data_IF_983952921990
#
_entry.id   IF_983952921990
#
_cell.length_a   1.000
_cell.length_b   1.000
_cell.length_c   1.000
_cell.angle_alpha   90.00
_cell.angle_beta   90.00
_cell.angle_gamma   90.00
#
_symmetry.space_group_name_H-M   'P 1'
#
loop_
_entity.id
_entity.type
_entity.pdbx_description
1 polymer ?
#
# COMPACT_ATOMS: atom_id res chain seq x y z
N UNK A 1 35.66 -12.97 -0.10
CA UNK A 1 33.80 -12.96 -0.14
C UNK A 1 33.73 -12.99 1.12
N UNK A 2 33.71 -11.76 1.74
CA UNK A 2 33.28 -11.89 3.20
C UNK A 2 31.87 -11.85 3.15
N UNK A 3 31.34 -12.63 4.67
CA UNK A 3 29.92 -13.36 4.67
C UNK A 3 29.62 -12.04 5.74
N UNK A 4 28.33 -11.48 4.65
CA UNK A 4 28.10 -11.11 5.97
C UNK A 4 26.26 -10.97 6.33
N UNK A 5 26.90 -11.88 7.95
CA UNK A 5 25.55 -12.31 8.91
C UNK A 5 24.78 -10.84 9.48
N UNK A 6 23.90 -10.85 8.87
CA UNK A 6 22.21 -10.00 9.52
C UNK A 6 21.85 -10.85 11.03
N UNK A 7 21.51 -10.26 12.42
CA UNK A 7 20.86 -10.89 13.29
C UNK A 7 19.29 -10.26 12.86
N UNK A 8 18.67 -11.38 12.82
CA UNK A 8 17.34 -11.48 12.77
C UNK A 8 16.67 -11.33 14.18
N UNK A 9 16.04 -9.91 14.14
CA UNK A 9 15.49 -9.98 15.38
C UNK A 9 14.02 -10.68 15.66
N UNK A 10 13.96 -11.08 16.95
CA UNK A 10 13.04 -11.78 17.40
C UNK A 10 12.07 -10.97 17.97
N UNK A 11 11.13 -10.49 16.91
CA UNK A 11 9.89 -9.82 17.57
C UNK A 11 8.76 -10.30 17.62
N UNK A 12 7.81 -9.62 18.07
CA UNK A 12 6.65 -9.84 18.69
C UNK A 12 5.32 -10.49 17.26
N UNK A 13 6.08 -10.01 16.04
CA UNK A 13 5.29 -10.21 15.01
C UNK A 13 5.15 -11.53 14.48
N UNK A 14 4.49 -12.04 14.03
CA UNK A 14 4.97 -13.60 13.24
C UNK A 14 5.59 -13.20 12.10
N UNK A 15 6.12 -14.03 12.05
CA UNK A 15 6.99 -14.05 10.15
C UNK A 15 6.64 -13.74 9.54
N UNK A 16 5.15 -14.26 8.99
CA UNK A 16 4.01 -14.18 7.98
C UNK A 16 3.69 -12.85 7.69
N UNK A 17 4.23 -11.77 8.66
CA UNK A 17 3.34 -10.35 8.78
C UNK A 17 4.01 -9.08 8.67
N UNK A 18 5.86 -9.68 8.84
CA UNK A 18 6.95 -9.14 8.84
C UNK A 18 7.09 -8.25 8.02
N UNK A 19 6.48 -8.84 7.13
CA UNK A 19 6.51 -7.69 5.80
C UNK A 19 5.87 -6.47 5.39
N UNK A 20 6.09 -6.12 4.85
CA UNK A 20 5.73 -4.72 4.85
C UNK A 20 4.30 -5.16 3.38
N UNK A 21 3.20 -5.20 3.13
CA UNK A 21 2.34 -5.58 2.35
C UNK A 21 1.58 -3.87 1.56
N UNK A 22 1.35 -3.73 0.65
CA UNK A 22 0.94 -2.66 0.12
C UNK A 22 0.00 -2.95 -0.72
N UNK A 23 -1.27 -2.64 -1.36
CA UNK A 23 -1.81 -2.83 -2.54
C UNK A 23 -2.36 -2.00 -3.11
N UNK A 24 -2.99 -1.56 -4.68
CA UNK A 24 -3.76 -0.59 -5.30
C UNK A 24 -4.76 -1.29 -5.96
N UNK A 25 -5.68 -0.57 -5.81
CA UNK A 25 -6.93 -1.13 -6.58
C UNK A 25 -7.17 -0.36 -8.30
N UNK A 26 -8.19 -0.96 -8.89
CA UNK A 26 -8.67 0.04 -10.21
C UNK A 26 -9.20 1.47 -9.91
N UNK A 27 -10.07 1.41 -8.50
CA UNK A 27 -10.44 2.47 -8.10
C UNK A 27 -9.71 3.42 -7.22
N UNK A 28 -8.18 3.19 -6.95
CA UNK A 28 -7.91 3.81 -6.53
C UNK A 28 -7.59 3.63 -4.62
N UNK A 29 -8.05 2.65 -4.29
CA UNK A 29 -7.99 2.35 -2.88
C UNK A 29 -6.51 1.86 -2.77
N UNK A 30 -5.58 2.22 -1.97
CA UNK A 30 -4.27 2.12 -1.67
C UNK A 30 -4.74 1.37 -0.21
N UNK A 31 -4.39 0.06 0.10
CA UNK A 31 -4.86 -0.55 0.82
C UNK A 31 -3.00 -1.02 1.53
N UNK A 32 -2.96 -1.06 2.78
CA UNK A 32 -1.80 -1.18 3.68
C UNK A 32 -2.27 -2.40 4.41
N UNK A 33 -1.44 -3.52 5.30
CA UNK A 33 -1.62 -4.21 6.21
C UNK A 33 -1.40 -3.44 7.43
N UNK A 34 -1.92 -4.19 8.85
CA UNK A 34 -1.74 -3.40 9.85
C UNK A 34 0.12 -3.31 10.34
N UNK A 35 0.51 -4.04 9.82
CA UNK A 35 1.73 -3.71 10.23
C UNK A 35 2.68 -2.75 9.30
N UNK A 36 2.84 -2.78 8.40
CA UNK A 36 2.93 -1.78 7.53
C UNK A 36 2.33 -0.09 8.01
N UNK A 37 0.97 -0.16 8.20
CA UNK A 37 0.55 0.87 9.01
C UNK A 37 1.52 1.48 10.22
N UNK A 38 1.52 0.24 11.23
CA UNK A 38 1.94 0.64 12.83
C UNK A 38 3.19 1.46 12.57
N UNK A 39 4.33 1.01 11.69
CA UNK A 39 5.46 1.24 11.10
C UNK A 39 5.95 2.49 10.34
N UNK A 40 4.85 2.84 9.99
CA UNK A 40 4.32 4.64 9.43
C UNK A 40 4.35 5.28 10.48
N UNK A 41 4.10 4.86 12.67
CA UNK A 41 3.97 5.69 13.29
C UNK A 41 2.21 5.59 13.49
N UNK A 42 1.42 4.94 13.00
CA UNK A 42 -0.06 4.45 13.00
C UNK A 42 -0.48 6.14 12.73
N UNK A 43 0.06 6.97 11.94
CA UNK A 43 -0.81 8.28 11.53
C UNK A 43 -2.13 8.43 11.47
N UNK A 44 -2.40 9.62 11.78
CA UNK A 44 -3.83 10.31 11.41
C UNK A 44 -4.63 10.17 9.74
N UNK A 45 -3.82 10.85 9.46
CA UNK A 45 -3.46 11.34 7.63
C UNK A 45 -2.28 10.73 7.53
N UNK A 46 -2.80 11.23 6.09
CA UNK A 46 -1.04 10.98 4.63
C UNK A 46 -1.78 12.11 3.68
N UNK A 47 -0.34 12.77 3.46
CA UNK A 47 -0.14 13.05 1.84
C UNK A 47 0.24 12.30 0.42
N UNK A 48 -0.97 11.98 -0.20
CA UNK A 48 -0.44 11.40 -1.27
C UNK A 48 1.01 11.64 -2.30
N UNK A 49 1.77 11.41 -2.28
CA UNK A 49 2.14 11.80 -3.73
C UNK A 49 2.51 11.26 -4.69
N UNK A 50 2.85 11.79 -5.76
CA UNK A 50 3.52 10.89 -6.69
C UNK A 50 4.29 12.05 -8.38
N UNK A 51 5.58 10.89 -7.99
CA UNK A 51 6.60 10.89 -9.04
C UNK A 51 6.31 10.24 -10.27
N UNK A 52 5.94 10.95 -11.17
CA UNK A 52 5.61 10.71 -12.42
C UNK A 52 6.87 10.62 -13.38
N UNK A 53 8.47 11.51 -13.03
CA UNK A 53 8.99 10.59 -13.66
C UNK A 53 9.59 9.08 -13.54
N UNK A 54 9.59 8.80 -12.14
CA UNK A 54 9.60 7.92 -11.62
C UNK A 54 9.00 6.53 -11.42
N UNK A 55 7.52 7.03 -11.47
CA UNK A 55 6.09 6.54 -11.51
C UNK A 55 6.15 5.87 -10.57
N UNK A 56 6.77 6.50 -8.76
CA UNK A 56 6.46 6.17 -8.20
C UNK A 56 5.23 6.42 -6.84
N UNK A 57 4.63 5.70 -6.47
CA UNK A 57 3.45 6.98 -5.06
C UNK A 57 4.07 6.52 -3.89
N UNK A 58 4.22 8.26 -3.14
CA UNK A 58 5.12 8.46 -1.97
C UNK A 58 3.46 8.62 -0.50
N UNK A 59 3.15 8.01 0.32
CA UNK A 59 2.57 8.26 1.69
C UNK A 59 2.92 8.58 2.31
N UNK A 60 3.32 9.98 2.82
CA UNK A 60 4.02 10.48 3.81
C UNK A 60 3.11 10.95 4.84
N UNK A 61 3.63 10.26 6.23
CA UNK A 61 2.84 10.84 7.41
C UNK A 61 2.67 12.42 7.89
N UNK A 62 1.27 12.06 8.18
CA UNK A 62 0.89 13.89 8.28
C UNK A 62 -0.16 13.87 9.35
N UNK A 63 -0.78 15.42 9.77
CA UNK A 63 -1.87 15.84 10.82
C UNK A 63 -3.55 15.72 9.56
N UNK A 64 -3.94 15.51 10.64
CA UNK A 64 -5.86 15.28 9.61
C UNK A 64 -6.06 16.37 9.68
N UNK A 65 -5.34 17.74 10.14
CA UNK A 65 -5.49 18.98 9.84
C UNK A 65 -4.85 20.13 9.03
N UNK A 66 -4.27 19.00 8.28
CA UNK A 66 -3.19 19.48 6.89
C UNK A 66 -3.93 19.77 5.80
N UNK A 67 -3.37 20.39 5.05
CA UNK A 67 -4.44 20.81 3.77
C UNK A 67 -4.14 19.36 2.84
N UNK A 68 -4.87 18.87 2.25
CA UNK A 68 -4.66 17.73 0.94
C UNK A 68 -4.60 16.34 2.02
N UNK A 69 -4.47 16.60 3.17
CA UNK A 69 -4.55 14.98 4.22
C UNK A 69 -5.18 14.19 3.84
N UNK A 70 -4.97 13.12 3.72
CA UNK A 70 -6.47 12.17 3.40
C UNK A 70 -6.01 11.09 4.57
N UNK A 71 -7.87 10.96 4.99
CA UNK A 71 -7.82 9.70 6.22
C UNK A 71 -7.53 8.27 5.96
N UNK A 72 -6.84 7.86 6.56
CA UNK A 72 -7.12 5.84 6.14
C UNK A 72 -8.00 5.51 7.04
N UNK A 73 -8.64 4.88 6.40
CA UNK A 73 -10.27 3.92 7.13
C UNK A 73 -9.70 3.02 7.19
N UNK A 74 -10.50 1.63 8.23
CA UNK A 74 -10.31 0.72 8.75
C UNK A 74 -10.44 -0.46 7.84
N UNK A 75 -9.86 -1.20 7.13
CA UNK A 75 -10.34 -2.32 6.26
C UNK A 75 -10.38 -3.45 6.86
N UNK A 76 -11.79 -4.02 6.90
CA UNK A 76 -11.73 -6.00 7.11
C UNK A 76 -11.53 -6.19 8.69
N UNK A 77 -11.65 -6.93 9.26
CA UNK A 77 -11.37 -7.45 10.89
C UNK A 77 -9.86 -7.60 11.38
N UNK A 78 -9.08 -7.91 10.39
CA UNK A 78 -7.18 -7.46 10.56
C UNK A 78 -7.01 -5.92 10.64
N UNK A 79 -7.44 -5.00 11.14
CA UNK A 79 -6.64 -4.14 10.65
C UNK A 79 -5.99 -3.48 9.79
N UNK A 80 -6.13 -4.00 8.33
CA UNK A 80 -5.32 -3.34 7.53
C UNK A 80 -6.55 -2.04 7.05
N UNK A 81 -5.43 -0.68 6.44
CA UNK A 81 -5.88 0.52 6.25
C UNK A 81 -6.14 0.61 4.80
N UNK A 82 -7.00 1.36 5.01
CA UNK A 82 -7.26 1.86 3.38
C UNK A 82 -7.07 3.75 3.43
N UNK A 83 -6.18 3.75 1.80
CA UNK A 83 -6.31 5.37 1.80
C UNK A 83 -7.20 5.63 0.86
N UNK A 84 -8.20 6.19 0.43
CA UNK A 84 -8.70 6.41 -1.25
C UNK A 84 -8.30 7.53 -2.09
N UNK A 85 -7.04 6.69 -2.60
CA UNK A 85 -6.40 7.87 -4.25
C UNK A 85 -7.06 7.90 -5.06
N UNK A 86 -8.27 7.59 -5.33
CA UNK A 86 -9.04 8.08 -6.10
C UNK A 86 -8.86 9.38 -7.34
N UNK A 87 -8.03 10.14 -6.33
CA UNK A 87 -8.02 11.28 -7.36
C UNK A 87 -6.92 11.56 -7.78
N UNK A 88 -5.79 10.52 -7.34
CA UNK A 88 -4.45 10.52 -7.69
C UNK A 88 -3.92 9.81 -9.35
N UNK A 89 -5.42 8.73 -9.40
CA UNK A 89 -5.37 8.21 -10.78
C UNK A 89 -6.30 9.43 -11.30
N UNK A 90 -7.12 9.98 -11.47
CA UNK A 90 -7.71 10.76 -12.19
C UNK A 90 -7.25 12.15 -12.41
N UNK A 91 -6.16 12.44 -11.51
CA UNK A 91 -5.43 13.62 -11.85
C UNK A 91 -4.00 13.47 -12.94
N UNK A 92 -3.51 11.94 -12.91
CA UNK A 92 -2.33 12.02 -13.25
C UNK A 92 -2.72 10.25 -14.45
N UNK A 93 -3.57 10.72 -14.59
CA UNK A 93 -4.59 9.20 -15.81
C UNK A 93 -3.48 8.35 -15.65
N UNK A 94 -3.65 7.39 -14.35
CA UNK A 94 -2.64 6.02 -14.51
C UNK A 94 -3.56 5.34 -14.14
N UNK A 95 -3.55 4.75 -15.40
CA UNK A 95 -4.54 3.32 -15.02
C UNK A 95 -4.27 2.03 -14.60
N UNK A 96 -5.08 1.68 -14.10
CA UNK A 96 -4.58 0.19 -13.14
C UNK A 96 -5.38 -0.67 -13.73
N UNK A 97 -5.73 -1.57 -14.38
CA UNK A 97 -6.11 -2.64 -14.63
C UNK A 97 -6.60 -3.94 -14.03
N UNK A 98 -5.96 -3.91 -12.94
CA UNK A 98 -6.36 -4.83 -11.94
C UNK A 98 -5.46 -4.35 -10.77
N UNK A 99 -5.87 -5.02 -9.16
CA UNK A 99 -5.12 -4.78 -7.76
C UNK A 99 -3.87 -5.18 -8.14
N UNK A 100 -2.82 -3.94 -7.67
CA UNK A 100 -1.03 -4.06 -7.83
C UNK A 100 -0.98 -4.56 -6.71
N UNK A 101 -0.07 -5.28 -6.56
CA UNK A 101 0.53 -6.01 -4.94
C UNK A 101 2.28 -5.39 -5.39
N UNK A 102 2.55 -4.08 -4.68
CA UNK A 102 4.06 -4.06 -4.24
C UNK A 102 4.94 -4.98 -3.80
N UNK A 103 5.76 -5.18 -4.20
CA UNK A 103 6.57 -6.21 -3.69
C UNK A 103 8.08 -5.22 -3.27
N UNK A 104 8.49 -4.32 -3.67
CA UNK A 104 9.22 -3.69 -3.38
C UNK A 104 9.05 -2.28 -2.65
N UNK A 105 8.16 -2.34 -1.36
CA UNK A 105 8.03 -1.54 -0.75
C UNK A 105 9.20 -1.11 0.50
N UNK A 106 9.44 0.29 0.64
CA UNK A 106 10.04 0.79 1.84
C UNK A 106 9.79 1.88 2.27
N UNK A 107 10.43 1.68 3.16
CA UNK A 107 9.57 2.86 4.13
C UNK A 107 11.29 3.76 4.07
N UNK A 108 10.96 5.14 3.79
CA UNK A 108 12.27 6.32 3.64
C UNK A 108 12.66 6.73 4.84
N UNK A 109 13.87 7.19 5.14
CA UNK A 109 14.43 7.89 6.39
C UNK A 109 13.70 8.86 7.38
N UNK A 110 12.58 9.75 5.75
CA UNK A 110 11.82 10.47 6.36
C UNK A 110 10.30 10.31 7.06
N UNK A 111 10.38 8.60 7.12
CA UNK A 111 9.04 7.82 7.04
C UNK A 111 7.83 7.66 6.35
N UNK A 112 8.59 8.17 5.20
CA UNK A 112 7.37 7.81 3.81
C UNK A 112 7.15 6.96 3.54
N UNK A 113 6.32 6.57 3.08
CA UNK A 113 6.07 4.73 2.21
C UNK A 113 6.32 5.24 0.99
N UNK A 114 6.86 4.03 -0.08
CA UNK A 114 7.21 4.22 -1.37
C UNK A 114 7.20 3.03 -1.89
N UNK A 115 6.32 3.31 -3.27
CA UNK A 115 5.72 2.28 -3.84
C UNK A 115 5.78 2.40 -5.38
N UNK A 116 6.58 1.57 -6.06
CA UNK A 116 6.88 1.54 -7.54
C UNK A 116 6.06 1.09 -8.34
N UNK A 117 5.36 1.87 -9.05
CA UNK A 117 3.75 0.84 -10.04
C UNK A 117 5.43 0.24 -10.94
N UNK A 118 7.02 0.12 -11.21
CA UNK A 118 6.98 -0.52 -12.16
C UNK A 118 7.13 -1.94 -11.72
N UNK A 119 7.91 -1.73 -10.60
CA UNK A 119 7.77 -3.37 -9.82
C UNK A 119 6.49 -4.31 -9.38
N UNK A 120 5.48 -3.19 -9.04
CA UNK A 120 4.26 -3.38 -9.20
C UNK A 120 3.69 -4.90 -9.77
N UNK A 121 2.91 -5.87 -9.26
CA UNK A 121 2.43 -7.14 -9.69
C UNK A 121 1.00 -7.18 -9.69
N UNK A 122 0.04 -8.14 -10.31
CA UNK A 122 -1.10 -8.03 -10.42
C UNK A 122 -1.25 -9.22 -9.45
N UNK A 123 -1.90 -8.87 -8.37
CA UNK A 123 -2.11 -9.41 -6.97
C UNK A 123 -3.11 -10.81 -7.26
N UNK A 124 -2.42 -11.86 -7.13
CA UNK A 124 -3.16 -12.97 -7.64
C UNK A 124 -4.15 -13.45 -6.91
N UNK A 125 -4.21 -13.32 -5.55
CA UNK A 125 -5.28 -13.06 -4.55
C UNK A 125 -6.39 -12.44 -4.53
N UNK A 126 -5.92 -11.27 -5.24
CA UNK A 126 -7.55 -10.11 -5.20
C UNK A 126 -7.49 -10.47 -6.74
N UNK A 127 -7.17 -10.83 -7.90
CA UNK A 127 -7.75 -10.95 -9.44
C UNK A 127 -8.11 -12.55 -9.24
N UNK A 128 -8.06 -13.86 -8.46
CA UNK A 128 -8.78 -14.82 -8.05
C UNK A 128 -10.14 -14.40 -7.21
N UNK A 129 -10.23 -13.81 -6.38
CA UNK A 129 -11.36 -13.02 -5.50
C UNK A 129 -12.45 -12.26 -6.66
N UNK A 130 -11.42 -11.67 -7.59
CA UNK A 130 -12.88 -10.83 -8.79
C UNK A 130 -13.30 -11.51 -9.29
N UNK A 131 -12.71 -12.72 -10.16
CA UNK A 131 -13.49 -14.16 -11.10
C UNK A 131 -14.19 -14.59 -10.08
N UNK A 132 -14.47 -15.33 -9.13
CA UNK A 132 -15.06 -15.57 -8.18
C UNK A 132 -16.49 -15.18 -7.81
N UNK A 133 -16.54 -13.85 -7.72
CA UNK A 133 -17.22 -12.59 -7.99
C UNK A 133 -17.70 -12.26 -9.27
N UNK A 134 -17.27 -12.84 -10.34
CA UNK A 134 -18.13 -12.22 -11.60
C UNK A 134 -18.81 -13.53 -12.07
N UNK A 135 -18.47 -14.89 -11.43
CA UNK A 135 -18.99 -15.97 -11.79
C UNK A 135 -20.09 -16.39 -10.80
N UNK A 136 -20.66 -15.56 -9.71
CA UNK A 136 -21.58 -15.50 -8.95
C UNK A 136 -22.65 -14.58 -8.94
N UNK A 137 -22.79 -13.60 -9.65
CA UNK A 137 -23.40 -13.07 -10.38
C UNK A 137 -24.44 -13.54 -11.29
N UNK A 138 -25.47 -13.97 -11.60
CA UNK A 138 -26.07 -14.63 -12.71
C UNK A 138 -26.26 -13.08 -13.29
N UNK A 139 -26.97 -13.24 -14.32
CA UNK A 139 -27.74 -12.00 -15.47
C UNK A 139 -28.97 -11.45 -15.08
#
# INVERSE_FOLDING_TARGET
>A
MSVEWNLVPKDDIRAQWAGLYVTINPIGSIVMNRVTYERLGAPAAFHIMFDKVNSRIGLKPTALSMKHAYRPCTQGRRGAKVVRANRLLKEYGIKIPDTLEFHDVEIDPDGMLIADLRTARVSSKAHSQRRKNTDLKPA
#
